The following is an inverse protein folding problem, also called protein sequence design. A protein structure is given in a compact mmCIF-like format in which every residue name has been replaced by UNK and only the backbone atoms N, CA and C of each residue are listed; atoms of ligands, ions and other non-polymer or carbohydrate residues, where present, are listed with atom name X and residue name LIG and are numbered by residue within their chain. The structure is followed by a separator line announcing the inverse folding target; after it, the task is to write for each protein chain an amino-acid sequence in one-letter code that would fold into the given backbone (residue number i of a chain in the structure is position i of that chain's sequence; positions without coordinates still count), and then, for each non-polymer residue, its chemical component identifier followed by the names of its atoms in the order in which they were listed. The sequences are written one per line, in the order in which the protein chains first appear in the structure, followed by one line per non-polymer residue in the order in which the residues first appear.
data_IF_513474120178
#
_entry.id   IF_513474120178
#
_cell.length_a   1.000
_cell.length_b   1.000
_cell.length_c   1.000
_cell.angle_alpha   90.00
_cell.angle_beta   90.00
_cell.angle_gamma   90.00
#
_symmetry.space_group_name_H-M   'P 1'
#
loop_
_entity.id
_entity.type
_entity.pdbx_description
1 polymer ?
#
# COMPACT_ATOMS: atom_id res chain seq x y z
N UNK A 1 -29.71 35.08 27.30
CA UNK A 1 -28.97 34.92 26.16
C UNK A 1 -27.82 33.92 26.29
N UNK A 2 -27.34 34.67 27.38
CA UNK A 2 -26.32 33.98 27.92
C UNK A 2 -26.26 32.15 28.30
N UNK A 3 -26.90 32.01 28.63
CA UNK A 3 -27.14 30.44 29.22
C UNK A 3 -27.72 29.64 27.80
N UNK A 4 -28.28 30.58 26.93
CA UNK A 4 -28.35 29.80 25.78
C UNK A 4 -26.95 29.86 25.40
N UNK A 5 -25.75 30.48 24.90
CA UNK A 5 -24.90 30.78 24.05
C UNK A 5 -23.79 29.72 25.19
N UNK A 6 -23.96 29.17 26.43
CA UNK A 6 -23.54 28.57 27.10
C UNK A 6 -23.90 27.27 27.12
N UNK A 7 -24.75 26.38 26.71
CA UNK A 7 -25.75 25.25 26.15
C UNK A 7 -25.25 25.20 25.13
N UNK A 8 -25.46 26.10 23.78
CA UNK A 8 -24.64 25.48 22.53
C UNK A 8 -23.24 25.09 23.02
N UNK A 9 -22.42 25.85 23.59
CA UNK A 9 -21.34 26.18 23.41
C UNK A 9 -20.79 24.20 24.07
N UNK A 10 -21.57 23.75 24.98
CA UNK A 10 -21.42 22.60 25.70
C UNK A 10 -21.62 21.94 24.32
N UNK A 11 -22.83 22.02 23.58
CA UNK A 11 -23.35 20.88 22.65
C UNK A 11 -22.04 21.35 21.38
N UNK A 12 -21.78 21.90 20.87
CA UNK A 12 -20.18 22.03 19.86
C UNK A 12 -19.13 21.53 20.51
N UNK A 13 -19.11 21.67 21.76
CA UNK A 13 -17.99 20.56 22.35
C UNK A 13 -17.75 19.83 22.59
N UNK A 14 -19.19 19.02 22.65
CA UNK A 14 -19.43 17.57 22.68
C UNK A 14 -19.65 17.29 21.18
N UNK A 15 -19.77 17.70 20.33
CA UNK A 15 -19.40 17.29 18.80
C UNK A 15 -18.01 17.19 17.95
N UNK A 16 -16.95 17.66 18.79
CA UNK A 16 -15.68 17.62 18.49
C UNK A 16 -15.15 16.09 19.54
N UNK A 17 -15.40 15.09 18.39
CA UNK A 17 -15.00 13.99 18.87
C UNK A 17 -13.63 13.98 18.35
N UNK A 18 -12.57 14.36 19.32
CA UNK A 18 -11.29 13.99 19.18
C UNK A 18 -11.55 12.70 18.66
N UNK A 19 -10.68 12.43 17.67
CA UNK A 19 -9.98 11.16 16.99
C UNK A 19 -9.37 10.30 18.48
N UNK A 20 -9.22 9.51 19.35
CA UNK A 20 -8.74 9.01 20.64
C UNK A 20 -6.91 8.60 18.87
N UNK A 21 -6.43 8.91 19.59
CA UNK A 21 -5.02 8.27 19.05
C UNK A 21 -4.56 7.29 19.95
N UNK A 22 -4.09 6.36 18.78
CA UNK A 22 -3.09 4.92 19.60
C UNK A 22 -2.18 5.20 20.38
N UNK A 23 -2.57 5.85 21.48
CA UNK A 23 -1.75 6.35 22.38
C UNK A 23 -1.95 5.61 23.84
N UNK A 24 -2.27 4.20 24.29
CA UNK A 24 -2.00 3.52 25.47
C UNK A 24 -0.78 3.96 26.07
N UNK A 25 -0.47 4.11 27.49
CA UNK A 25 0.61 4.50 28.20
C UNK A 25 0.56 2.97 28.73
N UNK A 26 2.22 2.30 28.18
CA UNK A 26 2.78 1.34 28.97
C UNK A 26 3.96 0.59 28.19
N UNK A 27 4.76 -0.22 28.70
CA UNK A 27 5.26 -1.24 27.73
C UNK A 27 4.28 -2.44 27.06
N UNK A 28 4.46 -2.16 25.74
CA UNK A 28 3.41 -3.57 24.97
C UNK A 28 4.34 -4.57 25.00
N UNK A 29 4.09 -5.66 25.33
CA UNK A 29 4.11 -6.84 24.52
C UNK A 29 3.57 -7.95 24.68
N UNK A 30 3.96 -8.38 23.74
CA UNK A 30 2.45 -9.87 22.98
C UNK A 30 3.83 -10.96 22.77
N UNK A 31 3.16 -12.45 22.69
CA UNK A 31 3.85 -13.35 22.60
C UNK A 31 3.38 -13.90 21.24
N UNK A 32 3.99 -13.32 20.05
CA UNK A 32 4.05 -13.46 18.83
C UNK A 32 4.66 -14.89 18.64
N UNK A 33 3.69 -15.85 18.42
CA UNK A 33 4.07 -16.85 18.18
C UNK A 33 4.97 -17.21 16.70
N UNK A 34 5.90 -17.41 16.31
CA UNK A 34 6.80 -17.25 15.03
C UNK A 34 5.37 -17.97 14.17
N UNK A 35 4.97 -16.87 13.12
CA UNK A 35 4.63 -17.77 12.38
C UNK A 35 4.86 -17.50 10.62
N UNK A 36 4.54 -18.59 10.33
CA UNK A 36 5.08 -18.94 8.61
C UNK A 36 5.40 -17.54 8.56
N UNK A 37 6.73 -17.37 7.87
CA UNK A 37 6.47 -15.99 6.44
C UNK A 37 5.47 -16.17 5.67
N UNK A 38 4.97 -15.20 5.41
CA UNK A 38 3.78 -14.81 4.07
C UNK A 38 4.87 -14.73 2.89
N UNK A 39 4.82 -15.73 1.80
CA UNK A 39 5.39 -15.58 0.79
C UNK A 39 5.18 -15.41 -0.15
N UNK A 40 5.75 -14.06 -0.51
CA UNK A 40 5.91 -13.14 -2.13
C UNK A 40 6.35 -14.77 -3.07
N UNK A 41 5.92 -15.14 -3.89
CA UNK A 41 6.44 -15.98 -5.15
C UNK A 41 6.43 -15.18 -6.38
N UNK A 42 7.08 -15.61 -6.95
CA UNK A 42 7.57 -15.55 -8.06
C UNK A 42 6.64 -15.57 -9.30
N UNK A 43 5.41 -15.00 -9.88
CA UNK A 43 4.13 -15.52 -10.75
C UNK A 43 3.90 -14.54 -11.52
N UNK A 44 4.39 -14.37 -12.41
CA UNK A 44 4.60 -13.60 -13.63
C UNK A 44 2.78 -13.29 -14.67
N UNK A 45 2.52 -12.60 -14.54
CA UNK A 45 1.32 -11.92 -16.02
C UNK A 45 -0.06 -13.36 -15.35
N UNK A 46 -0.20 -13.62 -13.94
CA UNK A 46 -1.39 -14.54 -13.65
C UNK A 46 -2.68 -13.38 -13.21
N UNK A 47 -2.21 -12.06 -12.54
CA UNK A 47 -3.27 -11.48 -11.64
C UNK A 47 -3.61 -10.31 -13.03
N UNK A 48 -5.18 -9.97 -12.68
CA UNK A 48 -5.74 -9.17 -13.20
C UNK A 48 -6.64 -8.11 -11.90
N UNK A 49 -6.00 -7.02 -11.35
CA UNK A 49 -6.68 -6.12 -10.76
C UNK A 49 -8.05 -5.84 -10.83
N UNK A 50 -9.03 -6.79 -10.22
CA UNK A 50 -10.77 -6.95 -10.63
C UNK A 50 -11.36 -7.23 -8.92
N UNK A 51 -10.47 -7.46 -8.12
CA UNK A 51 -10.96 -7.88 -6.78
C UNK A 51 -11.23 -9.39 -7.09
N UNK A 52 -11.30 -10.17 -8.12
CA UNK A 52 -11.72 -11.67 -8.40
C UNK A 52 -10.72 -12.61 -7.19
N UNK A 53 -10.94 -13.56 -7.19
CA UNK A 53 -10.20 -14.80 -6.68
C UNK A 53 -10.13 -15.87 -7.51
N UNK A 54 -10.03 -16.12 -8.54
CA UNK A 54 -9.94 -16.56 -9.84
C UNK A 54 -8.40 -16.85 -10.36
N UNK A 55 -7.62 -15.94 -10.39
CA UNK A 55 -5.91 -16.02 -10.65
C UNK A 55 -5.76 -16.58 -9.70
N UNK A 56 -5.48 -16.22 -8.45
CA UNK A 56 -5.40 -16.33 -6.96
C UNK A 56 -5.51 -18.11 -6.51
N UNK A 57 -6.13 -18.99 -7.04
CA UNK A 57 -6.27 -19.97 -6.32
C UNK A 57 -5.08 -20.94 -6.65
N UNK A 58 -4.41 -20.94 -7.21
CA UNK A 58 -2.44 -21.59 -7.16
C UNK A 58 -1.71 -20.93 -6.49
N UNK A 59 -2.36 -19.79 -5.52
CA UNK A 59 -1.06 -19.10 -4.67
C UNK A 59 -1.35 -19.24 -3.39
N UNK A 60 -0.26 -19.63 -2.56
CA UNK A 60 -0.22 -20.03 -1.34
C UNK A 60 -0.96 -18.93 -0.59
N UNK A 61 -2.26 -19.44 0.85
CA UNK A 61 -2.46 -18.23 1.53
C UNK A 61 -2.16 -18.61 2.90
N UNK A 62 -2.01 -18.02 3.90
CA UNK A 62 -2.23 -18.18 4.94
C UNK A 62 -3.34 -17.37 5.55
N UNK A 63 -3.91 -18.22 6.84
CA UNK A 63 -4.77 -17.69 7.41
C UNK A 63 -4.72 -17.39 8.68
N UNK A 64 -5.03 -16.32 9.08
CA UNK A 64 -4.99 -15.50 10.76
C UNK A 64 -6.20 -15.21 11.05
N UNK A 65 -6.45 -15.73 12.79
CA UNK A 65 -7.75 -15.08 13.32
C UNK A 65 -7.23 -13.27 13.52
N UNK A 66 -8.33 -12.94 13.89
CA UNK A 66 -8.13 -11.02 14.01
C UNK A 66 -8.68 -10.50 15.08
N UNK A 67 -7.60 -10.65 15.52
CA UNK A 67 -7.79 -9.67 17.07
C UNK A 67 -7.70 -8.46 17.28
N UNK A 68 -8.39 -7.79 18.09
CA UNK A 68 -8.50 -6.60 18.25
C UNK A 68 -6.96 -5.88 18.41
N UNK A 69 -6.77 -4.23 17.67
CA UNK A 69 -5.06 -4.47 17.47
C UNK A 69 -4.94 -3.16 19.09
N UNK A 70 -5.75 -3.04 19.66
CA UNK A 70 -5.29 -2.45 20.74
C UNK A 70 -5.17 -3.11 22.01
N UNK A 71 -5.89 -4.16 21.95
CA UNK A 71 -5.95 -5.29 23.01
C UNK A 71 -6.22 -7.01 22.66
N UNK A 72 -5.57 -7.45 21.92
CA UNK A 72 -5.16 -8.73 21.35
C UNK A 72 -6.01 -9.56 22.55
N UNK A 73 -7.29 -9.54 22.39
CA UNK A 73 -8.10 -10.96 23.55
C UNK A 73 -8.76 -11.69 22.57
N UNK A 74 -8.69 -12.86 22.52
CA UNK A 74 -9.57 -14.12 22.66
C UNK A 74 -10.95 -13.70 22.49
N UNK A 75 -11.62 -13.20 23.54
CA UNK A 75 -12.77 -12.91 23.88
C UNK A 75 -13.57 -11.81 22.90
N UNK A 76 -12.71 -11.06 22.54
CA UNK A 76 -13.38 -10.06 21.23
C UNK A 76 -12.64 -10.02 19.84
N UNK A 77 -12.08 -11.24 19.36
CA UNK A 77 -11.92 -11.84 18.26
C UNK A 77 -13.10 -11.59 17.41
N UNK A 78 -12.78 -11.52 15.99
CA UNK A 78 -13.39 -10.55 14.84
C UNK A 78 -14.62 -12.16 14.24
N UNK A 79 -15.73 -11.94 14.60
CA UNK A 79 -16.84 -12.87 14.92
C UNK A 79 -17.17 -13.21 13.06
N UNK A 80 -16.84 -12.78 12.42
CA UNK A 80 -17.10 -12.71 11.14
C UNK A 80 -16.20 -14.24 10.61
N UNK A 81 -15.02 -14.73 10.95
CA UNK A 81 -13.88 -15.55 10.40
C UNK A 81 -13.04 -15.20 10.51
N UNK A 82 -12.16 -15.53 9.61
CA UNK A 82 -10.40 -15.47 9.08
C UNK A 82 -10.41 -14.31 8.41
N UNK A 83 -8.90 -13.84 8.46
CA UNK A 83 -8.66 -13.35 6.71
C UNK A 83 -7.33 -14.40 6.74
N UNK A 84 -7.48 -14.47 5.11
CA UNK A 84 -6.45 -15.35 4.62
C UNK A 84 -5.77 -14.33 3.65
N UNK A 85 -4.50 -14.09 4.01
CA UNK A 85 -3.89 -12.97 3.49
C UNK A 85 -2.79 -14.02 1.84
N UNK A 86 -2.61 -14.01 0.51
CA UNK A 86 -1.75 -14.37 -0.14
C UNK A 86 -0.76 -12.86 -1.02
N UNK A 87 0.21 -12.99 -0.98
CA UNK A 87 1.37 -12.43 -2.10
C UNK A 87 1.55 -13.16 -3.62
N UNK A 88 2.60 -12.39 -3.64
CA UNK A 88 3.16 -12.88 -5.12
C UNK A 88 3.97 -11.66 -5.88
N UNK A 89 4.52 -11.78 -6.23
CA UNK A 89 5.66 -10.40 -7.46
C UNK A 89 5.33 -11.23 -9.42
N UNK A 90 5.38 -10.48 -9.74
CA UNK A 90 6.27 -10.40 -11.48
C UNK A 90 7.79 -10.28 -12.06
N UNK A 91 8.15 -9.53 -10.48
CA UNK A 91 9.18 -8.54 -11.03
C UNK A 91 9.67 -7.30 -11.08
N UNK A 92 8.42 -6.75 -11.26
CA UNK A 92 8.21 -5.63 -11.84
C UNK A 92 7.38 -4.88 -10.49
N UNK A 93 6.27 -5.69 -10.07
CA UNK A 93 5.40 -4.91 -9.11
C UNK A 93 4.54 -6.47 -8.01
N UNK A 94 4.85 -6.26 -7.06
CA UNK A 94 4.05 -7.05 -6.00
C UNK A 94 2.79 -6.89 -5.78
N UNK A 95 1.87 -8.34 -5.75
CA UNK A 95 0.59 -8.01 -5.26
C UNK A 95 0.19 -8.88 -4.41
N UNK A 96 -1.06 -8.02 -3.81
CA UNK A 96 -1.60 -8.73 -2.42
C UNK A 96 -3.20 -9.22 -2.74
N UNK A 97 -3.44 -10.20 -1.88
CA UNK A 97 -4.82 -10.50 -1.58
C UNK A 97 -5.25 -10.82 -0.63
N UNK A 98 -6.40 -10.16 -0.24
CA UNK A 98 -6.97 -10.17 1.50
C UNK A 98 -8.32 -10.67 1.17
N UNK A 99 -8.37 -12.04 1.86
CA UNK A 99 -9.51 -12.68 1.59
C UNK A 99 -10.76 -12.64 2.75
N UNK A 100 -11.68 -11.94 3.50
CA UNK A 100 -12.18 -11.73 4.56
C UNK A 100 -13.44 -12.39 4.61
N UNK A 101 -13.60 -13.39 5.71
CA UNK A 101 -14.84 -13.72 6.30
C UNK A 101 -15.59 -12.88 6.96
N UNK A 102 -16.69 -12.75 6.09
CA UNK A 102 -17.55 -11.24 6.96
C UNK A 102 -18.95 -11.35 6.03
N UNK A 103 -20.40 -10.81 6.83
CA UNK A 103 -21.30 -10.39 6.11
C UNK A 103 -21.49 -9.49 5.11
N UNK A 104 -22.03 -9.18 4.14
CA UNK A 104 -22.40 -7.85 3.40
C UNK A 104 -22.84 -6.86 3.95
N UNK A 105 -21.83 -5.45 4.35
CA UNK A 105 -22.01 -4.62 4.97
C UNK A 105 -21.69 -3.16 3.95
N UNK A 106 -22.37 -2.77 3.46
CA UNK A 106 -22.34 -1.46 2.33
C UNK A 106 -22.66 -0.35 2.83
N UNK A 107 -22.75 0.84 3.61
CA UNK A 107 -23.34 2.35 2.85
C UNK A 107 -22.89 3.32 2.63
N UNK A 108 -23.40 3.34 0.85
CA UNK A 108 -23.31 4.31 -0.18
C UNK A 108 -22.99 5.67 1.16
N UNK A 109 -21.38 6.32 0.75
CA UNK A 109 -20.97 7.48 1.55
C UNK A 109 -20.79 7.52 2.66
N UNK A 110 -20.88 6.08 3.23
CA UNK A 110 -20.05 6.22 4.74
C UNK A 110 -19.36 5.06 4.95
N UNK A 111 -18.18 5.59 4.46
CA UNK A 111 -16.89 4.74 4.77
C UNK A 111 -16.91 3.91 5.92
N UNK A 112 -17.56 4.41 7.20
CA UNK A 112 -17.21 3.84 9.01
C UNK A 112 -18.69 2.92 8.86
N UNK A 113 -19.51 2.12 8.15
CA UNK A 113 -20.29 1.63 7.61
C UNK A 113 -19.43 0.51 7.33
N UNK A 114 -19.15 0.44 5.91
CA UNK A 114 -17.75 -0.13 5.32
C UNK A 114 -16.94 -1.13 5.81
N UNK A 115 -16.51 -2.18 5.08
CA UNK A 115 -15.58 -2.91 5.87
C UNK A 115 -14.41 -2.11 5.05
N UNK A 116 -13.11 -1.64 5.41
CA UNK A 116 -11.78 -0.98 5.13
C UNK A 116 -10.83 -2.12 5.78
N UNK A 117 -9.48 -1.89 4.56
CA UNK A 117 -8.22 -2.55 5.14
C UNK A 117 -7.32 -1.79 4.92
N UNK A 118 -6.16 -2.50 5.23
CA UNK A 118 -5.03 -1.48 5.40
C UNK A 118 -3.90 -2.35 5.32
N UNK A 119 -2.98 -2.24 4.52
CA UNK A 119 -1.31 -2.92 5.09
C UNK A 119 -0.35 -1.48 5.05
N UNK A 120 0.69 -2.07 6.27
CA UNK A 120 1.28 -1.23 6.84
C UNK A 120 2.55 -2.02 6.60
N UNK A 121 4.13 -1.26 6.52
CA UNK A 121 5.19 -2.02 5.82
C UNK A 121 6.20 -1.16 6.99
N UNK A 122 7.08 -2.42 7.44
CA UNK A 122 8.30 -0.94 8.12
C UNK A 122 8.91 -0.44 7.45
N UNK A 123 9.36 0.80 7.06
CA UNK A 123 10.29 1.40 6.51
C UNK A 123 11.70 2.16 7.56
N UNK A 124 11.54 2.70 8.18
CA UNK A 124 12.73 2.80 9.44
C UNK A 124 12.98 1.77 10.49
N UNK A 125 14.58 1.51 10.32
CA UNK A 125 15.17 0.60 11.08
C UNK A 125 14.58 0.75 12.72
N UNK A 126 14.12 1.95 13.70
CA UNK A 126 13.26 1.72 14.65
C UNK A 126 11.90 1.34 14.56
N UNK A 127 11.18 1.28 13.45
CA UNK A 127 9.34 1.53 13.18
C UNK A 127 9.32 0.52 14.07
N UNK A 128 8.53 0.58 15.33
CA UNK A 128 7.50 -0.57 15.37
C UNK A 128 6.12 -0.34 14.97
N UNK A 129 5.47 -2.12 15.46
CA UNK A 129 3.98 -1.66 14.96
C UNK A 129 2.99 -1.25 15.44
N UNK A 130 2.87 -1.76 17.11
CA UNK A 130 1.99 -1.47 17.65
C UNK A 130 1.52 0.28 17.47
N UNK A 131 2.64 1.41 17.38
CA UNK A 131 2.74 2.95 17.48
C UNK A 131 2.74 3.40 15.99
N UNK A 132 2.44 2.42 14.70
CA UNK A 132 2.71 3.23 13.58
C UNK A 132 3.55 3.61 13.32
N UNK A 133 5.06 3.05 14.07
CA UNK A 133 6.42 3.95 13.43
C UNK A 133 7.06 3.91 15.19
N UNK A 134 6.15 4.52 16.08
CA UNK A 134 6.27 4.44 17.39
C UNK A 134 7.62 5.81 17.88
N UNK A 135 7.33 6.99 17.12
CA UNK A 135 8.35 8.09 17.64
C UNK A 135 7.49 9.30 18.36
N UNK A 136 8.17 9.31 19.54
CA UNK A 136 6.98 9.69 21.06
C UNK A 136 6.97 10.87 20.80
N UNK A 137 6.85 11.78 19.73
CA UNK A 137 6.07 13.19 19.07
C UNK A 137 4.86 13.44 19.57
N UNK A 138 4.57 14.39 19.97
CA UNK A 138 3.20 14.78 19.99
C UNK A 138 2.68 15.27 18.65
N UNK A 139 1.20 15.49 18.25
CA UNK A 139 0.62 16.04 17.60
C UNK A 139 1.38 17.39 16.78
N UNK A 140 1.12 17.40 15.81
CA UNK A 140 2.24 18.70 14.85
C UNK A 140 3.94 18.85 15.29
N UNK A 141 4.09 17.87 16.07
CA UNK A 141 5.38 18.36 16.58
C UNK A 141 6.90 17.13 15.76
N UNK A 142 6.16 16.30 15.03
CA UNK A 142 7.06 15.57 14.14
C UNK A 142 8.15 16.31 13.65
N UNK A 143 9.31 16.14 12.95
CA UNK A 143 9.71 16.26 12.17
C UNK A 143 10.86 15.04 11.78
N UNK A 144 11.59 15.57 10.48
CA UNK A 144 12.44 14.51 9.81
C UNK A 144 13.79 14.50 11.26
N UNK A 145 13.67 15.62 11.28
CA UNK A 145 14.97 15.47 12.46
C UNK A 145 14.51 14.24 14.10
N UNK A 146 13.60 14.20 14.27
CA UNK A 146 12.96 14.15 15.45
C UNK A 146 12.73 12.79 15.49
N UNK A 147 12.39 12.22 14.08
CA UNK A 147 11.16 11.01 14.21
C UNK A 147 12.24 10.09 13.24
N UNK A 148 13.32 10.58 13.00
CA UNK A 148 14.05 9.53 11.59
C UNK A 148 14.35 8.59 12.20
N UNK A 149 14.21 7.39 11.31
CA UNK A 149 14.43 6.31 11.65
C UNK A 149 12.68 5.60 11.87
N UNK A 150 11.75 6.02 12.46
CA UNK A 150 10.45 5.44 13.10
C UNK A 150 9.24 5.23 11.83
N UNK A 151 9.84 5.60 10.32
CA UNK A 151 8.83 5.62 9.53
C UNK A 151 8.09 4.29 8.72
N UNK A 152 7.22 4.23 8.33
CA UNK A 152 5.89 3.34 8.59
C UNK A 152 5.30 3.93 6.89
N UNK A 153 5.29 2.89 6.13
CA UNK A 153 4.38 2.78 4.56
C UNK A 153 3.17 2.07 4.79
N UNK A 154 2.04 2.57 4.73
CA UNK A 154 0.55 2.66 5.16
C UNK A 154 -0.24 2.48 3.62
N UNK A 155 -0.66 1.48 3.07
CA UNK A 155 -1.87 1.50 2.83
C UNK A 155 -3.05 1.59 3.29
N UNK A 156 -4.38 2.32 2.78
CA UNK A 156 -5.42 2.39 3.55
C UNK A 156 -6.75 1.91 2.52
N UNK A 157 -7.34 0.96 2.30
CA UNK A 157 -8.55 1.15 1.90
C UNK A 157 -9.92 0.92 2.00
N UNK A 158 -10.74 2.11 1.75
CA UNK A 158 -12.02 2.10 1.92
C UNK A 158 -13.37 2.42 1.44
N UNK A 159 -14.14 1.75 1.28
CA UNK A 159 -14.61 1.04 0.41
C UNK A 159 -16.32 1.85 -0.19
N UNK A 160 -16.50 2.88 1.00
CA UNK A 160 -17.71 3.18 0.77
C UNK A 160 -18.24 4.16 -0.20
N UNK A 161 -17.39 4.37 -1.01
CA UNK A 161 -17.96 5.32 -2.01
C UNK A 161 -17.30 4.35 -3.34
N UNK A 162 -16.97 3.10 -3.12
CA UNK A 162 -16.47 2.36 -4.03
C UNK A 162 -16.80 1.77 -4.87
N UNK A 163 -17.01 1.20 -6.10
CA UNK A 163 -17.94 0.22 -6.82
C UNK A 163 -16.74 -1.28 -7.06
N UNK A 164 -17.59 -2.12 -6.68
CA UNK A 164 -17.10 -3.20 -6.78
C UNK A 164 -16.58 -3.59 -8.03
N UNK A 165 -14.89 -4.35 -8.30
CA UNK A 165 -14.04 -4.70 -9.14
C UNK A 165 -13.49 -3.55 -10.55
N UNK A 166 -14.27 -2.18 -9.83
CA UNK A 166 -13.38 -1.20 -10.54
C UNK A 166 -11.99 -0.90 -9.83
N UNK A 167 -11.21 -0.66 -10.70
CA UNK A 167 -9.67 -0.28 -10.16
C UNK A 167 -9.55 1.34 -9.31
N UNK A 168 -8.94 1.46 -8.48
CA UNK A 168 -8.48 2.28 -7.09
C UNK A 168 -7.29 3.17 -7.48
N UNK A 169 -6.58 4.25 -6.85
CA UNK A 169 -5.34 4.59 -6.74
C UNK A 169 -4.58 4.91 -7.69
N UNK A 170 -3.41 4.85 -7.87
CA UNK A 170 -2.24 5.67 -8.68
C UNK A 170 -2.72 6.45 -9.82
N UNK A 171 -3.55 7.41 -9.59
CA UNK A 171 -4.79 8.30 -10.25
C UNK A 171 -3.78 10.03 -10.40
N UNK A 172 -3.44 10.01 -11.39
CA UNK A 172 -2.67 11.39 -11.58
C UNK A 172 -3.65 13.02 -11.03
N UNK A 173 -5.01 12.41 -10.98
CA UNK A 173 -5.56 13.73 -10.84
C UNK A 173 -5.97 13.73 -9.14
N UNK A 174 -6.41 12.88 -8.23
CA UNK A 174 -6.49 12.87 -7.37
C UNK A 174 -5.22 12.80 -6.53
N UNK A 175 -4.15 11.70 -6.79
CA UNK A 175 -2.79 12.38 -5.97
C UNK A 175 -2.05 14.42 -6.52
N UNK A 176 -2.85 14.66 -6.89
CA UNK A 176 -2.83 16.20 -7.45
C UNK A 176 -2.75 17.06 -6.15
N UNK A 177 -3.95 16.45 -5.90
CA UNK A 177 -4.90 16.88 -4.58
C UNK A 177 -4.19 16.36 -3.07
N UNK A 178 -4.00 15.21 -3.44
CA UNK A 178 -2.79 15.06 -2.19
C UNK A 178 -3.30 14.80 -0.84
N UNK A 179 -4.30 14.59 -0.31
CA UNK A 179 -5.07 14.46 0.89
C UNK A 179 -5.64 13.38 1.05
N UNK A 180 -5.77 12.00 0.33
CA UNK A 180 -6.27 10.60 1.34
C UNK A 180 -8.17 11.04 0.43
N UNK A 181 -8.58 12.27 -0.03
CA UNK A 181 -9.38 12.19 -0.30
C UNK A 181 -10.34 12.11 -1.55
N UNK A 182 -9.76 10.91 -2.43
CA UNK A 182 -9.75 10.49 -3.72
C UNK A 182 -11.10 10.80 -3.93
N UNK A 183 -11.95 11.23 -5.70
CA UNK A 183 -12.84 11.30 -5.48
C UNK A 183 -14.09 10.05 -5.51
N UNK A 184 -13.60 8.70 -5.75
CA UNK A 184 -13.79 7.52 -5.82
C UNK A 184 -12.89 6.85 -5.34
N UNK A 185 -13.57 6.04 -4.31
CA UNK A 185 -12.92 4.95 -3.68
C UNK A 185 -11.63 5.38 -3.11
N UNK A 186 -11.63 5.16 -1.55
CA UNK A 186 -10.56 6.29 -0.51
C UNK A 186 -9.45 5.25 -0.58
N UNK A 187 -8.11 4.65 -1.68
CA UNK A 187 -7.46 3.67 -1.41
C UNK A 187 -5.96 4.97 -1.26
N UNK A 188 -5.79 4.88 -0.47
CA UNK A 188 -5.12 6.30 0.13
C UNK A 188 -3.49 5.47 0.35
N UNK A 189 -2.25 6.47 0.59
CA UNK A 189 -0.80 6.00 0.16
C UNK A 189 -0.47 6.87 1.19
N UNK A 190 -0.21 6.35 2.61
CA UNK A 190 0.02 6.99 3.53
C UNK A 190 1.36 6.53 4.59
N UNK A 191 2.32 7.55 4.63
CA UNK A 191 3.65 7.60 5.03
C UNK A 191 3.19 8.04 6.56
N UNK A 192 4.17 7.24 8.12
CA UNK A 192 3.94 8.07 9.19
C UNK A 192 5.06 7.88 10.01
N UNK A 193 4.94 8.30 11.02
CA UNK A 193 6.40 8.02 11.81
C UNK A 193 5.24 7.95 13.47
N UNK A 194 4.27 8.14 13.88
CA UNK A 194 2.99 7.54 14.90
C UNK A 194 1.97 7.44 14.20
N UNK A 195 0.83 7.33 15.29
CA UNK A 195 -0.88 7.74 14.46
C UNK A 195 -0.94 9.13 14.46
N UNK A 196 -0.11 10.17 14.95
CA UNK A 196 -0.59 11.61 14.70
C UNK A 196 0.06 11.92 14.13
N UNK A 197 0.94 11.79 13.64
CA UNK A 197 2.19 12.67 12.43
C UNK A 197 2.07 11.77 11.55
N UNK A 198 1.10 11.42 10.37
CA UNK A 198 0.34 11.05 8.94
C UNK A 198 0.46 12.18 7.35
N UNK A 199 0.70 11.69 6.72
CA UNK A 199 1.12 12.43 5.46
C UNK A 199 0.41 11.20 4.63
N UNK A 200 -0.27 11.83 3.85
CA UNK A 200 -1.53 11.49 2.49
C UNK A 200 -1.11 11.62 1.32
N UNK A 201 -1.01 10.40 0.63
CA UNK A 201 -0.69 10.96 -0.57
C UNK A 201 0.62 11.81 -1.17
N UNK A 202 1.65 11.72 -0.67
CA UNK A 202 2.83 12.43 -0.51
C UNK A 202 2.09 14.15 0.12
N UNK A 203 1.50 14.56 0.49
CA UNK A 203 1.41 15.66 1.53
C UNK A 203 1.19 15.62 2.54
N UNK A 204 2.09 16.72 3.23
CA UNK A 204 1.94 16.86 4.40
C UNK A 204 0.92 17.69 4.91
N UNK A 205 0.20 17.81 6.12
CA UNK A 205 -0.57 18.72 6.46
C UNK A 205 -0.16 20.09 6.32
N UNK A 206 1.13 20.59 6.41
CA UNK A 206 2.02 22.09 6.22
C UNK A 206 2.04 22.09 4.81
N UNK A 207 1.50 21.24 3.51
CA UNK A 207 2.17 21.62 2.25
C UNK A 207 3.22 21.21 1.55
N UNK A 208 3.72 20.57 2.06
CA UNK A 208 5.02 20.31 1.55
C UNK A 208 4.98 18.94 0.94
N UNK A 209 5.32 18.68 -0.64
CA UNK A 209 5.39 17.81 -1.46
C UNK A 209 5.90 16.92 -1.22
N UNK A 210 5.67 15.51 -0.89
CA UNK A 210 6.56 14.37 -0.86
C UNK A 210 6.81 13.59 -2.06
N UNK A 211 7.91 12.96 -2.31
CA UNK A 211 8.08 11.92 -3.36
C UNK A 211 7.37 10.42 -2.86
N UNK A 212 6.32 10.35 -2.05
CA UNK A 212 5.50 9.51 -1.28
C UNK A 212 4.30 9.63 -2.31
N UNK A 213 4.06 9.54 -3.91
CA UNK A 213 2.82 9.59 -4.41
C UNK A 213 2.26 8.83 -4.25
N UNK A 214 0.97 8.31 -4.44
CA UNK A 214 0.00 7.28 -4.03
C UNK A 214 0.30 6.11 -5.59
N UNK A 215 1.19 5.40 -5.45
CA UNK A 215 1.31 4.41 -6.30
C UNK A 215 1.20 2.97 -6.36
N UNK A 216 -0.35 2.86 -5.42
CA UNK A 216 -0.88 1.81 -5.07
C UNK A 216 -1.83 1.48 -6.29
N UNK A 217 -2.21 0.72 -6.36
CA UNK A 217 -3.68 -0.10 -7.04
C UNK A 217 -4.67 -0.75 -6.59
N UNK A 218 -5.98 -0.93 -6.56
CA UNK A 218 -6.61 -1.58 -5.70
C UNK A 218 -8.02 -2.00 -6.26
N UNK A 219 -8.72 -3.22 -6.19
CA UNK A 219 -10.02 -3.36 -6.33
C UNK A 219 -10.66 -4.76 -4.75
N UNK A 220 -11.85 -4.18 -5.44
CA UNK A 220 -12.77 -5.22 -4.08
C UNK A 220 -13.42 -5.91 -4.59
N UNK A 221 -14.48 -6.76 -3.81
CA UNK A 221 -15.17 -7.62 -4.84
C UNK A 221 -15.88 -8.16 -2.68
N UNK A 222 -17.26 -8.99 -2.91
CA UNK A 222 -17.87 -9.88 -2.27
C UNK A 222 -18.36 -10.75 -3.31
N UNK A 223 -18.34 -12.10 -2.49
CA UNK A 223 -19.24 -13.28 -3.09
C UNK A 223 -20.45 -13.15 -3.60
N UNK A 224 -20.78 -12.75 -2.51
CA UNK A 224 -22.50 -12.27 -2.45
C UNK A 224 -23.16 -11.93 -3.63
N UNK A 225 -21.99 -11.06 -4.92
CA UNK A 225 -22.32 -10.16 -5.60
C UNK A 225 -22.81 -10.95 -6.79
N UNK A 226 -24.26 -11.44 -7.69
CA UNK A 226 -24.29 -11.76 -8.76
C UNK A 226 -23.64 -10.81 -9.75
N UNK A 227 -23.27 -11.49 -10.88
CA UNK A 227 -22.56 -10.96 -12.29
C UNK A 227 -23.99 -10.48 -13.22
N UNK A 228 -24.89 -9.55 -12.75
CA UNK A 228 -25.52 -8.83 -13.57
C UNK A 228 -25.36 -7.98 -13.87
N UNK A 229 -25.04 -7.88 -15.49
CA UNK A 229 -25.32 -6.28 -16.28
C UNK A 229 -26.34 -5.62 -16.64
N UNK A 230 -26.26 -4.64 -15.80
CA UNK A 230 -27.74 -3.36 -16.04
C UNK A 230 -27.28 -2.48 -15.42
N UNK A 231 -28.56 -1.45 -16.36
CA UNK A 231 -28.10 -0.05 -15.87
C UNK A 231 -29.31 0.35 -14.80
N UNK A 232 -29.57 -0.45 -14.11
CA UNK A 232 -30.32 0.15 -12.90
C UNK A 232 -29.80 -0.42 -11.80
N UNK A 233 -30.47 0.65 -10.88
CA UNK A 233 -29.92 0.48 -9.17
C UNK A 233 -29.57 -0.94 -8.66
N UNK A 234 -31.31 -1.74 -9.10
CA UNK A 234 -31.90 -3.39 -9.04
C UNK A 234 -31.07 -4.11 -9.64
N UNK A 235 -29.88 -3.54 -11.04
CA UNK A 235 -29.18 -4.50 -11.35
C UNK A 235 -27.41 -4.25 -10.94
N UNK A 236 -27.70 -3.28 -9.83
CA UNK A 236 -26.09 -2.98 -9.54
C UNK A 236 -25.61 -4.24 -9.01
N UNK A 237 -24.01 -4.45 -9.02
CA UNK A 237 -23.33 -5.51 -8.15
C UNK A 237 -23.29 -5.71 -6.98
N UNK A 238 -24.12 -4.60 -6.47
CA UNK A 238 -24.16 -4.75 -5.02
C UNK A 238 -25.29 -5.49 -3.93
N UNK A 239 -24.92 -6.30 -2.92
CA UNK A 239 -25.38 -7.42 -2.43
C UNK A 239 -26.93 -6.64 -1.29
N UNK A 240 -27.64 -7.44 -0.79
CA UNK A 240 -28.07 -7.20 0.55
C UNK A 240 -27.91 -7.41 1.41
N UNK A 241 -27.58 -5.90 2.52
CA UNK A 241 -26.97 -6.34 4.11
C UNK A 241 -27.23 -7.12 4.56
N UNK A 242 -26.11 -8.22 5.09
CA UNK A 242 -26.33 -8.64 6.05
C UNK A 242 -26.05 -10.59 5.35
N UNK A 243 -25.89 -10.42 3.64
CA UNK A 243 -25.33 -12.13 2.94
C UNK A 243 -24.61 -12.33 3.03
N UNK A 244 -24.28 -13.47 3.93
CA UNK A 244 -22.86 -14.37 4.35
C UNK A 244 -22.00 -14.37 3.02
N UNK A 245 -21.03 -14.25 2.96
CA UNK A 245 -19.70 -14.64 2.60
C UNK A 245 -18.66 -13.75 2.68
N UNK A 246 -17.44 -13.70 1.71
CA UNK A 246 -16.03 -13.40 1.83
C UNK A 246 -15.93 -12.05 1.31
N UNK A 247 -15.49 -11.29 1.54
CA UNK A 247 -14.90 -9.82 1.02
C UNK A 247 -13.40 -10.19 0.16
N UNK A 248 -13.07 -9.65 -0.91
CA UNK A 248 -11.70 -10.14 -1.74
C UNK A 248 -11.12 -8.50 -1.73
N UNK A 249 -10.25 -8.20 -1.40
CA UNK A 249 -9.35 -6.87 -1.79
C UNK A 249 -8.40 -7.43 -2.31
N UNK A 250 -7.83 -6.79 -3.37
CA UNK A 250 -6.58 -6.82 -3.87
C UNK A 250 -6.13 -5.48 -4.09
N UNK A 251 -4.68 -5.68 -4.44
CA UNK A 251 -3.63 -4.69 -4.68
C UNK A 251 -2.46 -4.91 -5.24
N UNK A 252 -1.95 -4.01 -6.21
CA UNK A 252 -0.26 -3.66 -6.50
C UNK A 252 0.07 -2.86 -6.21
N UNK A 253 1.49 -2.87 -6.08
CA UNK A 253 2.33 -1.57 -6.33
C UNK A 253 3.71 -2.12 -7.01
N UNK A 254 4.17 -0.99 -7.58
CA UNK A 254 5.98 -1.61 -8.20
C UNK A 254 6.51 -1.97 -7.02
N UNK A 255 7.31 -2.94 -7.18
CA UNK A 255 8.74 -3.49 -5.92
C UNK A 255 9.79 -2.18 -5.85
N UNK A 256 9.41 -0.77 -6.93
CA UNK A 256 10.31 0.16 -6.64
C UNK A 256 9.65 1.33 -6.76
N UNK A 257 9.66 2.22 -6.05
CA UNK A 257 8.63 3.33 -6.15
C UNK A 257 9.81 4.50 -6.53
N UNK A 258 9.09 5.48 -7.23
CA UNK A 258 10.06 6.38 -7.42
C UNK A 258 10.63 7.47 -5.87
N UNK A 259 9.69 7.47 -4.76
CA UNK A 259 10.00 7.73 -3.28
C UNK A 259 11.41 7.59 -3.47
N UNK A 260 12.24 9.29 -3.52
CA UNK A 260 13.36 9.14 -2.83
C UNK A 260 14.09 9.31 -1.01
N UNK A 261 13.11 9.85 -0.82
CA UNK A 261 12.86 10.21 0.90
C UNK A 261 12.93 9.53 1.41
N UNK A 262 12.32 7.95 1.35
CA UNK A 262 12.86 6.73 2.09
C UNK A 262 11.44 7.11 3.09
N UNK A 263 9.83 7.14 2.50
CA UNK A 263 8.70 6.83 2.81
C UNK A 263 7.93 6.04 2.24
N UNK A 264 8.09 5.30 1.20
CA UNK A 264 7.28 4.05 0.50
C UNK A 264 8.25 2.93 0.94
N UNK A 265 7.94 1.63 1.53
CA UNK A 265 8.71 0.87 1.56
C UNK A 265 9.31 0.01 0.16
N UNK A 266 10.54 -0.26 0.10
CA UNK A 266 11.02 -0.65 -1.46
C UNK A 266 11.22 -2.08 -1.12
N UNK A 267 10.21 -2.96 -1.57
CA UNK A 267 10.60 -4.16 -1.61
C UNK A 267 11.47 -4.55 -2.79
N UNK A 268 12.45 -5.81 -2.12
CA UNK A 268 13.46 -6.62 -2.65
C UNK A 268 13.53 -7.79 -2.88
N UNK A 269 13.31 -8.09 -4.03
CA UNK A 269 13.19 -10.09 -4.09
C UNK A 269 14.67 -10.16 -4.00
N UNK A 270 14.90 -11.58 -3.15
CA UNK A 270 15.20 -11.96 -2.25
C UNK A 270 15.69 -11.56 -0.82
N UNK A 271 14.78 -10.60 -0.23
CA UNK A 271 14.69 -10.05 1.01
C UNK A 271 13.26 -9.97 1.76
N UNK A 272 13.28 -10.05 2.87
CA UNK A 272 12.68 -10.09 4.09
C UNK A 272 11.94 -8.66 4.21
N UNK A 273 10.33 -8.36 4.29
CA UNK A 273 9.59 -6.86 5.07
C UNK A 273 9.04 -7.68 6.03
N UNK A 274 8.93 -6.68 6.50
CA UNK A 274 7.95 -6.49 8.02
C UNK A 274 6.44 -6.10 7.21
N UNK A 275 5.77 -6.75 7.71
CA UNK A 275 4.14 -6.67 7.48
C UNK A 275 2.94 -6.30 8.43
N UNK A 276 2.30 -5.51 8.44
CA UNK A 276 1.17 -5.87 8.99
C UNK A 276 -0.33 -5.57 8.41
N UNK A 277 -1.17 -6.05 8.55
CA UNK A 277 -2.90 -6.27 7.87
C UNK A 277 -3.46 -6.03 8.58
N UNK A 278 -4.34 -4.83 8.69
CA UNK A 278 -5.81 -4.44 9.33
C UNK A 278 -7.09 -4.28 8.80
N UNK A 279 -8.22 -4.71 9.66
CA UNK A 279 -9.23 -4.86 9.12
C UNK A 279 -10.37 -3.69 10.18
N UNK A 280 -11.13 -3.00 9.16
CA UNK A 280 -12.03 -2.54 10.06
C UNK A 280 -13.70 -3.22 9.56
N UNK A 281 -14.31 -3.39 10.45
CA UNK A 281 -15.94 -3.74 9.99
C UNK A 281 -16.80 -3.56 10.96
N UNK A 282 -17.95 -2.98 10.09
CA UNK A 282 -19.34 -2.24 11.26
C UNK A 282 -19.57 -3.40 12.10
N UNK A 283 -19.49 -3.67 13.53
CA UNK A 283 -20.00 -4.46 14.49
C UNK A 283 -21.71 -4.05 14.43
N UNK A 284 -22.42 -4.96 14.17
CA UNK A 284 -24.29 -4.60 15.17
C UNK A 284 -24.64 -3.89 14.44
N UNK A 285 -24.52 -3.04 13.14
CA UNK A 285 -24.66 -2.20 12.48
C UNK A 285 -23.94 -0.43 13.06
N UNK A 286 -23.28 -0.52 13.71
CA UNK A 286 -22.55 0.34 14.45
C UNK A 286 -21.35 0.70 14.00
N UNK A 287 -21.04 2.29 13.12
CA UNK A 287 -19.50 2.52 12.71
C UNK A 287 -18.62 2.39 13.28
N UNK A 288 -17.60 1.57 12.34
CA UNK A 288 -16.58 1.40 13.17
C UNK A 288 -15.55 3.24 13.45
N UNK A 289 -15.03 3.28 14.00
CA UNK A 289 -14.03 4.22 14.69
C UNK A 289 -12.42 3.74 14.30
N UNK A 290 -11.59 5.17 14.19
CA UNK A 290 -10.39 4.53 13.64
C UNK A 290 -9.24 3.80 14.27
N UNK A 291 -9.56 3.93 15.88
CA UNK A 291 -8.91 2.46 16.33
C UNK A 291 -9.39 1.48 16.55
N UNK A 292 -10.49 0.87 16.27
CA UNK A 292 -11.33 0.01 16.17
C UNK A 292 -11.05 -1.26 15.26
N UNK A 293 -9.92 -1.66 15.10
CA UNK A 293 -9.69 -2.25 13.82
C UNK A 293 -8.92 -3.72 14.32
N UNK A 294 -9.19 -4.80 13.67
CA UNK A 294 -8.32 -5.79 13.81
C UNK A 294 -7.50 -5.87 13.14
N UNK A 295 -6.12 -6.94 13.68
CA UNK A 295 -5.16 -7.45 13.42
C UNK A 295 -4.81 -8.77 12.73
N UNK A 296 -4.17 -9.13 12.11
CA UNK A 296 -3.53 -10.78 11.77
C UNK A 296 -2.99 -10.54 12.78
N UNK A 297 -2.15 -10.53 13.47
CA UNK A 297 -1.14 -10.52 14.56
C UNK A 297 -1.02 -9.07 15.30
N UNK A 298 -0.16 -9.31 16.84
CA UNK A 298 0.11 -8.23 17.46
C UNK A 298 1.40 -7.92 17.53
N UNK A 299 2.08 -8.17 16.41
CA UNK A 299 3.48 -7.77 15.90
C UNK A 299 3.93 -8.51 14.54
N UNK A 300 4.73 -7.45 13.60
CA UNK A 300 4.88 -7.55 12.53
C UNK A 300 5.47 -9.18 12.09
N UNK A 301 4.58 -9.36 11.04
CA UNK A 301 4.69 -10.89 10.50
C UNK A 301 5.90 -10.43 9.25
N UNK A 302 6.77 -11.19 9.27
CA UNK A 302 7.36 -11.68 7.90
C UNK A 302 7.15 -11.56 6.58
N UNK A 303 7.17 -10.69 5.75
CA UNK A 303 6.77 -10.84 4.56
C UNK A 303 8.11 -11.06 3.04
N UNK A 304 8.24 -12.42 2.57
CA UNK A 304 9.54 -13.33 2.07
C UNK A 304 9.25 -12.90 0.90
N UNK A 305 9.81 -11.61 0.13
CA UNK A 305 10.30 -12.21 -1.65
C UNK A 305 10.60 -13.04 -2.37
N UNK A 306 10.26 -13.46 -2.75
CA UNK A 306 11.10 -15.02 -3.15
C UNK A 306 12.09 -14.71 -4.61
N UNK A 307 13.25 -15.52 -4.90
CA UNK A 307 13.60 -15.32 -6.08
C UNK A 307 13.12 -15.59 -7.18
N UNK A 308 12.09 -16.60 -6.77
CA UNK A 308 11.48 -17.78 -8.38
C UNK A 308 12.25 -18.63 -8.28
N UNK A 309 11.56 -19.55 -8.21
CA UNK A 309 12.43 -21.22 -7.78
C UNK A 309 11.83 -21.72 -9.61
N UNK A 310 12.70 -20.64 -10.91
CA UNK A 310 12.38 -21.59 -11.85
C UNK A 310 13.06 -22.23 -11.57
N UNK A 311 13.04 -23.58 -11.72
CA UNK A 311 13.38 -25.08 -12.29
C UNK A 311 14.67 -25.14 -11.97
N UNK A 312 15.71 -24.87 -10.92
CA UNK A 312 16.89 -24.98 -10.90
C UNK A 312 17.45 -26.01 -9.58
N UNK A 313 15.99 -26.60 -9.32
CA UNK A 313 16.91 -28.02 -8.45
C UNK A 313 17.16 -28.86 -9.66
N UNK A 314 18.29 -28.85 -10.71
CA UNK A 314 19.45 -29.43 -11.73
C UNK A 314 20.17 -28.72 -12.11
N UNK A 315 21.02 -27.81 -11.41
CA UNK A 315 22.37 -27.50 -11.68
C UNK A 315 23.11 -27.03 -10.45
N UNK A 316 22.83 -27.87 -8.95
CA UNK A 316 24.05 -27.42 -7.80
C UNK A 316 24.83 -28.54 -8.75
N UNK A 317 25.92 -27.87 -9.57
CA UNK A 317 27.10 -28.33 -9.52
C UNK A 317 27.38 -28.06 -11.22
N UNK A 318 27.44 -26.27 -11.25
CA UNK A 318 29.15 -25.78 -12.35
C UNK A 318 28.65 -23.80 -12.32
N UNK A 319 29.67 -23.80 -11.40
CA UNK A 319 31.02 -22.72 -11.61
C UNK A 319 29.83 -21.25 -12.27
N UNK A 320 29.80 -20.08 -11.23
CA UNK A 320 30.23 -19.03 -12.29
C UNK A 320 29.00 -17.32 -12.53
N UNK A 321 29.30 -16.94 -11.73
CA UNK A 321 28.70 -15.71 -12.09
C UNK A 321 28.28 -15.15 -13.39
N UNK A 322 26.73 -15.09 -13.57
CA UNK A 322 26.56 -14.65 -15.16
C UNK A 322 25.96 -13.04 -15.24
N UNK A 323 26.17 -12.69 -13.48
CA UNK A 323 25.76 -11.16 -13.84
C UNK A 323 27.15 -10.31 -14.00
N UNK A 324 28.48 -10.81 -13.73
CA UNK A 324 29.50 -10.14 -14.66
C UNK A 324 29.68 -10.00 -16.39
N UNK A 325 29.14 -10.61 -16.53
CA UNK A 325 29.22 -10.82 -18.02
C UNK A 325 28.46 -9.93 -18.53
N UNK A 326 27.36 -9.67 -17.88
CA UNK A 326 26.67 -8.23 -19.15
C UNK A 326 27.09 -6.86 -18.42
N UNK A 327 27.49 -6.83 -17.38
CA UNK A 327 28.03 -5.68 -16.86
C UNK A 327 29.17 -5.09 -17.44
N UNK A 328 30.39 -6.18 -17.45
CA UNK A 328 31.07 -6.00 -18.53
C UNK A 328 31.32 -5.69 -20.22
N UNK A 329 30.29 -6.22 -20.50
CA UNK A 329 29.62 -6.04 -21.78
C UNK A 329 29.11 -4.32 -22.16
N UNK A 330 28.36 -4.16 -21.42
CA UNK A 330 27.84 -2.81 -20.90
C UNK A 330 28.65 -1.45 -20.75
N UNK A 331 30.07 -2.07 -20.23
CA UNK A 331 31.27 -1.25 -19.83
C UNK A 331 31.74 -1.47 -21.01
N UNK A 332 31.82 -2.19 -21.85
CA UNK A 332 32.29 -2.29 -23.47
C UNK A 332 31.76 -1.65 -24.30
N UNK A 333 30.66 -1.74 -24.34
CA UNK A 333 29.66 -0.99 -25.44
C UNK A 333 29.57 0.66 -25.14
N UNK A 334 29.93 0.74 -23.63
CA UNK A 334 29.85 2.58 -23.53
C UNK A 334 30.87 3.27 -24.10
N UNK A 335 32.60 2.35 -23.73
CA UNK A 335 33.35 2.98 -23.77
C UNK A 335 33.79 2.92 -25.67
N UNK A 336 33.31 2.14 -26.37
CA UNK A 336 33.17 1.77 -28.17
C UNK A 336 32.65 3.11 -28.36
N UNK A 337 31.26 3.45 -27.67
CA UNK A 337 30.46 4.31 -28.28
C UNK A 337 31.26 5.60 -27.85
N UNK A 338 31.46 6.24 -26.98
CA UNK A 338 32.17 7.32 -26.35
C UNK A 338 33.36 6.80 -27.29
N UNK A 339 34.12 6.32 -28.01
CA UNK A 339 35.76 6.44 -29.15
C UNK A 339 34.85 6.68 -29.90
N UNK A 340 34.38 6.11 -30.36
CA UNK A 340 32.49 6.36 -32.09
C UNK A 340 33.09 7.84 -31.99
N UNK A 341 32.15 8.39 -31.31
CA UNK A 341 31.86 9.47 -30.62
C UNK A 341 32.54 10.94 -30.72
N UNK A 342 33.34 10.62 -30.30
CA UNK A 342 34.91 11.39 -30.30
C UNK A 342 35.66 11.25 -31.77
N UNK A 343 35.63 9.94 -32.43
CA UNK A 343 36.26 10.09 -33.85
C UNK A 343 35.36 10.56 -34.85
N UNK A 344 34.34 10.92 -34.64
CA UNK A 344 33.04 11.64 -35.20
C UNK A 344 33.16 12.92 -35.18
N UNK A 345 33.17 13.13 -33.67
CA UNK A 345 33.61 14.62 -33.85
C UNK A 345 35.18 15.20 -33.74
N UNK A 346 35.39 14.68 -33.97
CA UNK A 346 37.50 14.79 -34.40
C UNK A 346 37.18 15.17 -36.21
N UNK A 347 36.05 13.83 -36.64
CA UNK A 347 36.70 14.25 -38.15
C UNK A 347 35.84 15.18 -38.47
N UNK A 348 34.28 15.87 -38.50
CA UNK A 348 33.54 16.58 -38.31
C UNK A 348 34.78 17.91 -37.79
N UNK A 349 34.86 18.04 -36.77
CA UNK A 349 35.56 19.45 -37.00
C UNK A 349 36.73 19.86 -37.87
N UNK A 350 37.66 18.01 -38.51
CA UNK A 350 38.14 18.36 -39.70
C UNK A 350 37.52 18.76 -40.90
N UNK A 351 36.73 18.26 -40.98
CA UNK A 351 36.00 18.79 -42.33
C UNK A 351 35.48 20.04 -42.13
N UNK A 352 35.27 20.69 -41.38
CA UNK A 352 34.87 22.11 -40.97
C UNK A 352 35.81 23.19 -41.70
N UNK A 353 36.88 22.81 -41.84
CA UNK A 353 38.02 23.61 -41.98
C UNK A 353 38.44 23.29 -43.73
N UNK A 354 37.80 22.94 -44.56
CA UNK A 354 38.02 22.59 -45.84
C UNK A 354 36.92 22.89 -46.85
N UNK A 355 35.92 23.58 -46.42
CA UNK A 355 34.76 23.92 -47.33
C UNK A 355 34.70 25.10 -47.03
N UNK A 356 35.10 26.51 -48.38
CA UNK A 356 34.92 27.82 -48.21
C UNK A 356 33.66 27.91 -48.19
N UNK A 357 32.82 28.87 -47.06
CA UNK A 357 31.48 29.16 -46.88
C UNK A 357 31.52 30.08 -48.35
N UNK A 358 30.94 30.26 -49.67
CA UNK A 358 30.49 31.19 -50.31
C UNK A 358 28.81 31.94 -50.33
N UNK A 359 28.76 33.49 -49.21
CA UNK A 359 27.90 33.75 -49.04
C UNK A 359 27.25 33.95 -50.53
N UNK A 360 25.53 33.81 -50.40
CA UNK A 360 24.70 33.85 -51.53
C UNK A 360 24.55 35.37 -51.10
N UNK A 361 25.18 36.32 -52.02
CA UNK A 361 24.53 37.26 -52.38
C UNK A 361 23.96 37.14 -53.72
N UNK A 362 22.88 37.74 -53.76
CA UNK A 362 21.59 37.89 -54.48
C UNK A 362 21.17 36.48 -55.23
N UNK A 363 20.22 35.78 -54.95
CA UNK A 363 18.97 35.42 -55.50
C UNK A 363 17.58 35.35 -55.00
#
# INVERSE_FOLDING_TARGET
MLRFFFALAIVVSALIVFVSSHEESGEWSCDSNSETPIQADYKPGIVTLDGHADDWKDVDGFEFSLLPALDPDEENEYKGGKMTVKALHDGKDIFFMLQVDGEYAYSKGNNKKCPSVSLMFQVGENASYHRMGGCDQSTDTCTNRTCRGHEVDIMHFSIGNAIPGRLYGGNPIDNRDGNGGDRFGHLVDLYAWNPHCRYLDGLSPSGNDSSAQNNWQGAWWHDSFGVHSGFVEEDGPYASAGQKGKYYFEFSRPLRTMDHLQQDVQFTIGQTSKLAVAFWYPVDGNPWHGSAHYSINCDWVPLDISVGSSVLNKVASTSGSSWDAASAFALLLSVVSLCLSIFIGYRVSKTKSIIPFTPMDHL
#
